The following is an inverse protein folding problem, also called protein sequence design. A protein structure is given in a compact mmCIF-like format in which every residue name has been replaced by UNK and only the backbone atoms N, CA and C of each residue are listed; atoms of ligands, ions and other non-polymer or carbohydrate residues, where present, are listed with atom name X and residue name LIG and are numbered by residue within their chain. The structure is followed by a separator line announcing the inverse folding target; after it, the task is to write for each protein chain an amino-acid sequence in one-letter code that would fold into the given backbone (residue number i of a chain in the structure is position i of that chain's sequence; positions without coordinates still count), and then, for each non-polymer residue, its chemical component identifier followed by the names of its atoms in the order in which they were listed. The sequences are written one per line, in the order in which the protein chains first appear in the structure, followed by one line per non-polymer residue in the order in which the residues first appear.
data_IF_028912640352
#
_entry.id   IF_028912640352
#
_cell.length_a   1.000
_cell.length_b   1.000
_cell.length_c   1.000
_cell.angle_alpha   90.00
_cell.angle_beta   90.00
_cell.angle_gamma   90.00
#
_symmetry.space_group_name_H-M   'P 1'
#
loop_
_entity.id
_entity.type
_entity.pdbx_description
1 polymer ?
#
# COMPACT_ATOMS: atom_id res chain seq x y z
N UNK A 1 -47.90 -8.34 -38.69
CA UNK A 1 -47.48 -7.32 -37.85
C UNK A 1 -45.79 -6.45 -38.52
N UNK A 2 -46.25 -5.39 -39.04
CA UNK A 2 -45.06 -4.46 -39.05
C UNK A 2 -44.10 -3.90 -38.48
N UNK A 3 -42.92 -4.37 -38.16
CA UNK A 3 -42.24 -3.56 -37.73
C UNK A 3 -41.53 -2.64 -38.74
N UNK A 4 -41.06 -1.30 -38.30
CA UNK A 4 -41.01 -0.18 -39.23
C UNK A 4 -39.11 -0.01 -40.06
N UNK A 5 -38.54 0.01 -40.87
CA UNK A 5 -36.81 0.41 -41.44
C UNK A 5 -36.59 1.48 -40.26
N UNK A 6 -35.15 1.69 -40.41
CA UNK A 6 -34.38 2.56 -40.02
C UNK A 6 -34.63 3.81 -40.51
N UNK A 7 -35.28 4.87 -39.86
CA UNK A 7 -35.47 6.36 -40.78
C UNK A 7 -34.08 6.50 -40.81
N UNK A 8 -33.76 6.80 -41.86
CA UNK A 8 -32.39 7.60 -42.53
C UNK A 8 -33.03 9.72 -42.21
N UNK A 9 -32.20 9.86 -41.29
CA UNK A 9 -32.22 10.95 -41.68
C UNK A 9 -31.07 11.08 -41.91
N UNK A 10 -31.28 12.51 -43.07
CA UNK A 10 -30.71 12.82 -44.19
C UNK A 10 -30.12 14.44 -43.44
N UNK A 11 -29.17 14.62 -43.28
CA UNK A 11 -28.57 15.78 -42.69
C UNK A 11 -28.13 16.40 -44.29
N UNK A 12 -28.48 17.60 -44.84
CA UNK A 12 -28.58 17.98 -46.02
C UNK A 12 -26.74 18.88 -45.80
N UNK A 13 -26.06 18.16 -46.73
CA UNK A 13 -24.40 19.04 -46.91
C UNK A 13 -23.26 17.88 -46.05
N UNK A 14 -23.75 16.58 -45.89
CA UNK A 14 -22.47 15.64 -46.16
C UNK A 14 -22.38 14.72 -47.47
N UNK A 15 -21.44 15.01 -47.87
CA UNK A 15 -21.44 13.97 -49.55
C UNK A 15 -20.98 12.77 -49.14
N UNK A 16 -22.29 12.07 -49.90
CA UNK A 16 -21.93 9.98 -49.27
C UNK A 16 -20.95 9.55 -49.85
N UNK A 17 -20.16 10.43 -50.43
CA UNK A 17 -18.64 9.79 -50.74
C UNK A 17 -17.90 9.97 -50.03
N UNK A 18 -18.36 10.31 -48.82
CA UNK A 18 -17.12 10.91 -47.09
C UNK A 18 -17.69 9.32 -46.34
N UNK A 19 -17.90 8.40 -46.28
CA UNK A 19 -18.66 7.59 -45.80
C UNK A 19 -18.11 6.38 -45.11
N UNK A 20 -17.35 6.23 -46.63
CA UNK A 20 -16.42 4.80 -47.00
C UNK A 20 -14.68 5.37 -46.55
N UNK A 21 -14.02 6.35 -46.32
CA UNK A 21 -12.89 6.29 -46.02
C UNK A 21 -12.56 5.34 -44.49
N UNK A 22 -12.06 3.75 -44.44
CA UNK A 22 -11.70 2.86 -43.51
C UNK A 22 -10.39 3.96 -43.40
N UNK A 23 -10.81 4.27 -42.33
CA UNK A 23 -9.36 5.33 -41.11
C UNK A 23 -8.38 4.33 -41.24
N UNK A 24 -7.29 4.47 -41.44
CA UNK A 24 -6.22 3.27 -41.39
C UNK A 24 -6.13 3.20 -39.93
N UNK A 25 -6.19 1.82 -39.65
CA UNK A 25 -5.82 1.67 -38.16
C UNK A 25 -4.48 1.56 -37.52
N UNK A 26 -4.60 2.89 -36.19
CA UNK A 26 -3.28 3.63 -35.98
C UNK A 26 -2.43 2.54 -35.75
N UNK A 27 -1.23 2.92 -36.60
CA UNK A 27 -0.15 1.98 -36.50
C UNK A 27 0.42 1.99 -35.06
N UNK A 28 0.06 0.93 -34.59
CA UNK A 28 0.82 1.18 -32.46
C UNK A 28 1.91 1.13 -32.59
N UNK A 29 2.44 1.98 -31.89
CA UNK A 29 3.97 2.33 -31.39
C UNK A 29 3.81 0.93 -30.99
N UNK A 30 5.24 0.07 -31.04
CA UNK A 30 6.15 -1.20 -30.30
C UNK A 30 5.23 -0.80 -28.80
N UNK A 31 5.47 0.32 -28.09
CA UNK A 31 4.84 0.49 -26.39
C UNK A 31 3.67 0.23 -26.45
N UNK A 32 3.31 1.04 -27.59
CA UNK A 32 1.63 0.81 -27.13
C UNK A 32 1.03 -0.45 -27.57
N UNK A 33 2.16 -1.33 -28.53
CA UNK A 33 1.51 -2.57 -28.52
C UNK A 33 2.03 -3.41 -26.91
N UNK A 34 3.10 -3.04 -26.47
CA UNK A 34 3.30 -3.52 -25.52
C UNK A 34 2.38 -3.46 -24.26
N UNK A 35 2.16 -2.01 -23.91
CA UNK A 35 0.81 -1.37 -23.01
C UNK A 35 -0.56 -2.34 -23.08
N UNK A 36 -1.02 -2.99 -24.35
CA UNK A 36 -2.01 -3.44 -24.93
C UNK A 36 -1.81 -4.93 -24.23
N UNK A 37 -0.78 -5.48 -24.20
CA UNK A 37 -0.14 -6.87 -24.11
C UNK A 37 -0.37 -6.82 -22.19
N UNK A 38 0.22 -5.98 -21.51
CA UNK A 38 -0.07 -5.88 -20.48
C UNK A 38 -1.59 -5.94 -19.86
N UNK A 39 -2.04 -4.60 -20.43
CA UNK A 39 -3.60 -4.55 -20.33
C UNK A 39 -4.47 -5.79 -20.50
N UNK A 40 -4.16 -6.67 -21.57
CA UNK A 40 -4.87 -8.06 -21.59
C UNK A 40 -4.44 -8.95 -20.41
N UNK A 41 -2.84 -8.81 -20.34
CA UNK A 41 -2.30 -9.78 -19.05
C UNK A 41 -3.12 -9.49 -17.97
N UNK A 42 -3.05 -8.06 -17.30
CA UNK A 42 -2.99 -7.72 -16.33
C UNK A 42 -5.09 -7.90 -15.80
N UNK A 43 -6.00 -7.78 -17.56
CA UNK A 43 -7.35 -8.06 -16.92
C UNK A 43 -8.10 -9.84 -17.01
N UNK A 44 -7.02 -10.24 -17.29
CA UNK A 44 -6.85 -11.94 -17.04
C UNK A 44 -7.21 -12.29 -16.12
N UNK A 45 -5.90 -11.31 -15.15
CA UNK A 45 -5.92 -12.19 -14.18
C UNK A 45 -7.24 -12.08 -13.22
N UNK A 46 -7.47 -13.29 -12.12
CA UNK A 46 -8.84 -12.97 -11.81
C UNK A 46 -8.31 -11.76 -10.18
N UNK A 47 -9.32 -11.92 -9.60
CA UNK A 47 -9.66 -11.40 -7.83
C UNK A 47 -8.29 -12.00 -7.00
N UNK A 48 -7.60 -10.96 -7.11
CA UNK A 48 -6.79 -10.82 -6.05
C UNK A 48 -7.24 -11.90 -4.61
N UNK A 49 -8.55 -12.17 -4.16
CA UNK A 49 -8.97 -13.43 -3.35
C UNK A 49 -8.67 -14.71 -3.80
N UNK A 50 -9.73 -14.42 -5.47
CA UNK A 50 -9.31 -15.72 -6.17
C UNK A 50 -8.58 -16.31 -6.39
N UNK A 51 -7.46 -15.89 -6.11
CA UNK A 51 -5.59 -16.19 -6.89
C UNK A 51 -5.38 -17.04 -5.58
N UNK A 52 -5.46 -16.24 -4.28
CA UNK A 52 -5.38 -17.29 -3.08
C UNK A 52 -6.11 -18.93 -3.38
N UNK A 53 -7.88 -18.35 -3.55
CA UNK A 53 -8.29 -19.53 -3.39
C UNK A 53 -7.51 -20.35 -4.10
N UNK A 54 -7.44 -20.11 -5.62
CA UNK A 54 -6.35 -20.95 -6.40
C UNK A 54 -5.54 -21.83 -5.94
N UNK A 55 -4.61 -21.13 -5.57
CA UNK A 55 -3.54 -21.60 -4.62
C UNK A 55 -3.48 -22.14 -3.56
N UNK A 56 -4.71 -21.82 -2.70
CA UNK A 56 -5.35 -22.83 -1.74
C UNK A 56 -5.57 -24.44 -2.08
N UNK A 57 -6.23 -24.31 -3.73
CA UNK A 57 -6.98 -25.57 -4.03
C UNK A 57 -5.58 -26.05 -4.75
N UNK A 58 -4.77 -25.49 -5.06
CA UNK A 58 -3.61 -25.84 -5.88
C UNK A 58 -2.58 -26.64 -5.31
N UNK A 59 -2.52 -25.88 -3.90
CA UNK A 59 -1.86 -26.98 -2.48
C UNK A 59 -2.33 -27.72 -1.82
N UNK A 60 -3.82 -27.91 -1.90
CA UNK A 60 -4.18 -29.38 -1.54
C UNK A 60 -4.00 -30.30 -3.03
N UNK A 61 -3.86 -30.37 -4.05
CA UNK A 61 -3.88 -30.88 -4.91
C UNK A 61 -2.70 -31.69 -5.15
N UNK A 62 -1.89 -30.29 -5.29
CA UNK A 62 0.21 -31.24 -5.34
C UNK A 62 0.40 -31.70 -3.94
N UNK A 63 -0.06 -31.44 -3.02
CA UNK A 63 -0.09 -32.18 -1.49
C UNK A 63 -0.40 -33.70 -1.33
N UNK A 64 -1.70 -34.07 -2.11
CA UNK A 64 -1.64 -35.53 -2.68
C UNK A 64 -1.04 -35.74 -3.36
N UNK A 65 -0.90 -35.29 -4.60
CA UNK A 65 0.36 -36.02 -5.60
C UNK A 65 1.51 -36.08 -5.22
N UNK A 66 1.83 -35.17 -4.47
CA UNK A 66 3.61 -35.67 -4.28
C UNK A 66 3.84 -35.86 -2.72
N UNK A 67 2.60 -36.22 -1.92
CA UNK A 67 2.72 -36.96 -0.92
C UNK A 67 3.37 -38.45 -0.94
N UNK A 68 2.82 -39.39 -2.11
CA UNK A 68 3.73 -40.51 -2.72
C UNK A 68 5.18 -40.71 -2.96
N UNK A 69 5.47 -39.47 -2.88
CA UNK A 69 7.06 -39.15 -3.58
C UNK A 69 7.93 -38.83 -2.44
N UNK A 70 9.21 -39.64 -2.50
CA UNK A 70 10.40 -39.29 -1.69
C UNK A 70 11.49 -38.45 -2.11
N UNK A 71 11.56 -37.15 -1.86
CA UNK A 71 12.32 -35.92 -2.01
C UNK A 71 13.96 -36.25 -1.83
N UNK A 72 14.05 -37.20 -0.80
CA UNK A 72 15.72 -36.91 -0.09
C UNK A 72 16.10 -35.88 0.65
N UNK A 73 15.40 -35.19 0.42
CA UNK A 73 15.77 -33.32 0.96
C UNK A 73 15.31 -33.30 2.57
N UNK A 74 16.44 -32.81 3.44
CA UNK A 74 16.33 -32.67 4.71
C UNK A 74 15.28 -31.49 5.36
N UNK A 75 14.97 -31.65 6.04
CA UNK A 75 14.49 -30.30 6.72
C UNK A 75 15.02 -29.60 7.76
N UNK A 76 15.33 -28.42 7.29
CA UNK A 76 16.45 -28.11 8.13
C UNK A 76 16.15 -27.60 9.57
N UNK A 77 15.10 -27.52 9.84
CA UNK A 77 14.41 -27.57 11.47
C UNK A 77 14.47 -28.69 12.52
N UNK A 78 14.37 -29.66 11.88
CA UNK A 78 13.81 -31.31 12.67
C UNK A 78 15.50 -31.98 12.21
N UNK A 79 15.96 -31.81 11.43
CA UNK A 79 17.34 -32.39 10.55
C UNK A 79 16.47 -34.01 9.89
N UNK A 80 15.01 -34.04 9.77
CA UNK A 80 14.87 -35.46 9.47
C UNK A 80 14.52 -35.18 8.21
N UNK A 81 14.47 -36.27 7.23
CA UNK A 81 13.76 -36.01 5.84
C UNK A 81 12.29 -35.34 5.79
N UNK A 82 12.36 -34.29 4.72
CA UNK A 82 10.85 -33.49 4.52
C UNK A 82 9.97 -34.77 3.51
N UNK A 83 8.79 -34.70 4.58
CA UNK A 83 7.79 -35.54 3.73
C UNK A 83 6.65 -35.05 3.34
N UNK A 84 6.16 -34.63 2.29
CA UNK A 84 5.13 -33.68 1.97
C UNK A 84 3.88 -34.57 2.53
N UNK A 85 2.75 -33.85 3.45
CA UNK A 85 1.76 -34.44 4.41
C UNK A 85 0.66 -33.69 3.15
N UNK A 86 -0.08 -35.06 2.64
CA UNK A 86 -1.64 -35.02 2.04
C UNK A 86 -2.75 -34.58 2.78
N UNK A 87 -3.01 -32.94 2.45
CA UNK A 87 -3.81 -31.87 2.75
C UNK A 87 -5.69 -32.63 2.48
N UNK A 88 -5.69 -33.34 1.35
CA UNK A 88 -6.63 -34.18 1.45
C UNK A 88 -7.15 -34.89 2.02
N UNK A 89 -6.13 -35.36 2.84
CA UNK A 89 -6.33 -36.44 3.89
C UNK A 89 -7.42 -36.46 5.00
N UNK A 90 -8.38 -37.35 5.71
CA UNK A 90 -9.63 -37.15 6.51
C UNK A 90 -9.02 -36.02 7.75
N UNK A 91 -7.67 -36.79 8.38
CA UNK A 91 -7.61 -36.13 9.27
C UNK A 91 -7.15 -34.65 9.31
N UNK A 92 -6.43 -34.34 8.44
CA UNK A 92 -6.04 -32.61 7.61
C UNK A 92 -6.66 -32.02 7.60
N UNK A 93 -7.88 -32.46 6.67
CA UNK A 93 -9.29 -31.71 6.16
C UNK A 93 -9.61 -31.53 7.78
N UNK A 94 -10.33 -32.26 8.67
CA UNK A 94 -10.58 -32.30 9.82
C UNK A 94 -10.13 -30.87 10.71
N UNK A 95 -8.58 -31.10 10.78
CA UNK A 95 -7.58 -30.09 11.46
C UNK A 95 -7.68 -28.75 10.39
N UNK A 96 -8.04 -28.74 9.26
CA UNK A 96 -7.90 -27.34 8.88
C UNK A 96 -9.33 -26.94 8.74
N UNK A 97 -10.37 -27.39 8.92
CA UNK A 97 -11.76 -26.87 9.68
C UNK A 97 -11.70 -26.64 10.30
N UNK A 98 -11.21 -27.31 11.60
CA UNK A 98 -11.21 -26.87 13.13
C UNK A 98 -10.17 -25.70 13.07
N UNK A 99 -9.12 -25.41 12.44
CA UNK A 99 -8.16 -24.36 12.79
C UNK A 99 -8.47 -23.34 11.86
N UNK A 100 -9.36 -22.85 11.14
CA UNK A 100 -10.14 -22.26 9.95
C UNK A 100 -10.24 -20.53 10.54
N UNK A 101 -11.42 -20.62 11.34
CA UNK A 101 -11.06 -19.42 12.61
C UNK A 101 -10.30 -19.12 13.55
N UNK A 102 -9.84 -19.54 14.13
CA UNK A 102 -8.07 -19.35 14.85
C UNK A 102 -7.48 -19.03 13.41
N UNK A 103 -6.78 -19.37 12.84
CA UNK A 103 -5.75 -19.36 11.34
C UNK A 103 -6.32 -17.60 11.36
N UNK A 104 -7.08 -18.04 10.80
CA UNK A 104 -7.94 -16.34 10.53
C UNK A 104 -7.79 -15.26 11.44
N UNK A 105 -8.02 -15.07 12.49
CA UNK A 105 -8.35 -14.38 13.71
C UNK A 105 -6.58 -13.96 14.40
N UNK A 106 -5.57 -14.92 14.23
CA UNK A 106 -4.65 -14.94 14.66
C UNK A 106 -3.74 -13.92 13.61
N UNK A 107 -3.91 -13.63 12.30
CA UNK A 107 -3.25 -13.93 11.31
C UNK A 107 -2.75 -12.68 11.81
N UNK A 108 -1.43 -12.63 11.88
CA UNK A 108 -0.86 -10.92 12.36
C UNK A 108 -1.23 -9.86 11.57
N UNK A 109 -1.36 -9.81 10.67
CA UNK A 109 -0.92 -8.46 9.69
C UNK A 109 -2.49 -7.91 9.98
N UNK A 110 -3.59 -8.63 9.94
CA UNK A 110 -5.44 -8.43 10.21
C UNK A 110 -5.09 -7.48 11.54
N UNK A 111 -4.77 -7.76 12.82
CA UNK A 111 -4.92 -7.16 13.79
C UNK A 111 -3.94 -6.04 13.63
N UNK A 112 -2.88 -5.95 13.14
CA UNK A 112 -2.24 -4.65 13.25
C UNK A 112 -2.57 -3.93 12.56
N UNK A 113 -3.49 -3.98 11.05
CA UNK A 113 -3.57 -2.98 10.30
C UNK A 113 -4.82 -2.44 10.80
N UNK A 114 -5.76 -3.11 11.17
CA UNK A 114 -6.99 -3.02 11.78
C UNK A 114 -7.08 -1.53 12.71
N UNK A 115 -6.19 -2.15 13.67
CA UNK A 115 -5.91 -1.16 14.85
C UNK A 115 -5.59 -0.07 14.56
N UNK A 116 -4.37 -0.12 13.63
CA UNK A 116 -3.56 1.26 12.92
C UNK A 116 -4.75 2.21 11.83
N UNK A 117 -5.20 0.81 11.21
CA UNK A 117 -6.55 2.00 10.58
C UNK A 117 -7.88 2.84 11.44
N UNK A 118 -8.04 2.46 12.42
CA UNK A 118 -9.14 2.56 13.77
C UNK A 118 -8.82 4.31 13.91
N UNK A 119 -7.45 4.63 14.48
CA UNK A 119 -6.36 5.97 14.32
C UNK A 119 -6.31 6.55 13.60
N UNK A 120 -5.90 5.93 12.15
CA UNK A 120 -5.95 6.85 11.24
C UNK A 120 -7.23 7.46 10.71
N UNK A 121 -8.25 6.57 10.57
CA UNK A 121 -9.90 6.51 10.12
C UNK A 121 -10.41 7.74 10.58
N UNK A 122 -10.40 8.31 12.46
CA UNK A 122 -10.63 8.91 13.33
C UNK A 122 -9.97 10.36 12.58
N UNK A 123 -9.09 9.83 12.32
CA UNK A 123 -8.08 11.55 11.76
C UNK A 123 -8.39 11.95 10.95
N UNK A 124 -8.80 11.08 9.70
CA UNK A 124 -9.07 11.52 8.17
C UNK A 124 -10.41 11.66 8.20
N UNK A 125 -11.27 11.38 8.81
CA UNK A 125 -12.58 11.39 8.91
C UNK A 125 -13.10 12.89 9.80
N UNK A 126 -12.41 13.31 10.82
CA UNK A 126 -11.89 14.43 11.47
C UNK A 126 -11.62 15.85 10.62
N UNK A 127 -11.10 15.34 9.65
CA UNK A 127 -10.38 16.50 8.50
C UNK A 127 -8.90 16.94 8.75
N UNK A 128 -8.23 16.45 10.03
CA UNK A 128 -7.00 16.34 10.09
C UNK A 128 -6.22 16.28 9.22
N UNK A 129 -6.31 15.01 8.55
CA UNK A 129 -5.54 14.46 7.47
C UNK A 129 -5.40 15.52 6.41
N UNK A 130 -6.63 15.92 5.64
CA UNK A 130 -6.86 16.66 4.59
C UNK A 130 -6.52 17.77 4.84
N UNK A 131 -6.86 18.30 6.26
CA UNK A 131 -5.97 20.12 5.94
C UNK A 131 -4.44 20.09 6.76
N UNK A 132 -3.40 18.90 6.98
CA UNK A 132 -2.07 19.03 6.88
C UNK A 132 -1.93 18.79 5.65
N UNK A 133 -2.40 18.03 5.23
CA UNK A 133 -2.03 17.43 3.22
C UNK A 133 -2.11 19.16 2.53
N UNK A 134 -3.47 19.64 2.77
CA UNK A 134 -3.32 21.22 2.29
C UNK A 134 -2.02 22.35 2.76
N UNK A 135 -1.95 22.19 3.73
CA UNK A 135 -1.31 22.94 4.60
C UNK A 135 0.34 22.74 4.44
N UNK A 136 0.39 21.94 3.87
CA UNK A 136 1.85 21.59 3.61
C UNK A 136 2.03 21.64 1.72
N UNK A 137 1.08 21.84 1.51
CA UNK A 137 1.15 22.29 -0.54
C UNK A 137 0.92 24.00 -0.37
N UNK A 138 0.42 24.43 0.69
CA UNK A 138 0.23 25.66 0.48
C UNK A 138 1.68 26.61 0.92
N UNK A 139 2.66 26.17 1.59
CA UNK A 139 3.65 26.66 2.16
C UNK A 139 5.25 27.01 1.06
N UNK A 140 4.76 26.19 -0.22
CA UNK A 140 6.10 26.12 -0.86
C UNK A 140 6.78 27.08 -1.77
N UNK A 141 7.76 27.25 -1.94
CA UNK A 141 8.29 27.97 -2.79
C UNK A 141 8.18 27.82 -4.63
N UNK A 142 8.35 28.18 -5.34
CA UNK A 142 7.45 27.92 -6.48
C UNK A 142 8.84 27.19 -7.55
N UNK A 143 10.10 27.17 -7.24
CA UNK A 143 11.15 26.56 -7.96
C UNK A 143 10.74 24.88 -6.69
N UNK A 144 10.28 24.33 -5.70
CA UNK A 144 10.55 23.22 -4.94
C UNK A 144 8.72 22.93 -5.40
N UNK A 145 8.24 23.49 -6.18
CA UNK A 145 6.71 22.73 -6.09
C UNK A 145 6.57 21.41 -6.17
N UNK A 146 7.67 20.34 -7.24
CA UNK A 146 7.19 19.38 -7.87
C UNK A 146 8.20 18.50 -6.61
N UNK A 147 9.36 18.93 -6.13
CA UNK A 147 10.06 18.07 -5.18
C UNK A 147 8.56 17.82 -3.87
N UNK A 148 8.08 19.01 -3.41
CA UNK A 148 6.97 19.32 -2.63
C UNK A 148 5.93 18.32 -2.61
N UNK A 149 5.27 18.49 -3.83
CA UNK A 149 4.09 17.91 -4.26
C UNK A 149 4.36 15.92 -4.45
N UNK A 150 5.61 15.64 -4.60
CA UNK A 150 6.71 14.73 -4.49
C UNK A 150 6.20 13.74 -3.30
N UNK A 151 6.90 14.48 -2.33
CA UNK A 151 6.86 14.30 -0.90
C UNK A 151 5.50 14.11 -0.24
N UNK A 152 4.39 15.28 -0.54
CA UNK A 152 3.24 15.09 0.07
C UNK A 152 2.44 13.42 -0.56
N UNK A 153 3.17 13.33 -1.73
CA UNK A 153 2.20 12.18 -2.40
C UNK A 153 2.51 11.34 -1.51
N UNK A 154 4.02 10.82 -1.14
CA UNK A 154 4.76 9.57 0.24
C UNK A 154 4.58 10.09 1.32
N UNK A 155 4.25 11.26 1.94
CA UNK A 155 3.33 11.31 3.01
C UNK A 155 1.84 10.86 3.38
N UNK A 156 1.14 11.13 2.48
CA UNK A 156 0.32 10.63 2.34
C UNK A 156 -1.02 9.33 2.64
N UNK A 157 0.63 8.21 2.30
CA UNK A 157 0.29 6.81 2.44
C UNK A 157 -0.11 6.93 3.86
N UNK A 158 1.00 7.11 5.01
CA UNK A 158 0.16 7.41 6.34
C UNK A 158 -1.14 7.32 6.53
N UNK A 159 -1.98 8.13 5.44
CA UNK A 159 -3.13 8.49 5.84
C UNK A 159 -3.98 7.50 4.96
N UNK A 160 -3.74 6.48 4.20
CA UNK A 160 -4.58 5.60 3.24
C UNK A 160 -4.69 6.05 2.22
N UNK A 161 -6.18 6.25 1.81
CA UNK A 161 -6.72 6.71 0.38
C UNK A 161 -6.04 8.07 0.24
N UNK A 162 -5.95 9.04 0.96
CA UNK A 162 -6.36 10.41 0.96
C UNK A 162 -4.99 10.93 -0.31
N UNK A 163 -4.03 10.07 -0.44
CA UNK A 163 -3.28 10.62 -1.73
C UNK A 163 -4.03 10.39 -2.69
N UNK A 164 -4.88 9.52 -2.96
CA UNK A 164 -5.16 9.52 -4.80
C UNK A 164 -6.27 10.74 -4.53
N UNK A 165 -7.02 10.64 -3.61
CA UNK A 165 -8.30 11.24 -3.72
C UNK A 165 -7.93 13.11 -3.12
N UNK A 166 -6.95 13.26 -2.98
CA UNK A 166 -6.28 14.74 -2.41
C UNK A 166 -5.67 15.25 -3.22
N UNK A 167 -4.39 14.44 -3.14
CA UNK A 167 -2.80 14.89 -3.47
C UNK A 167 -2.65 15.47 -5.20
N UNK A 168 -3.31 14.21 -5.87
CA UNK A 168 -3.28 13.78 -7.52
C UNK A 168 -3.85 15.47 -8.27
N UNK A 169 -5.69 15.51 -8.01
CA UNK A 169 -6.35 16.72 -8.21
C UNK A 169 -5.22 18.21 -7.62
N UNK A 170 -4.95 18.00 -6.49
CA UNK A 170 -4.20 19.15 -5.72
C UNK A 170 -2.90 19.48 -6.83
N UNK A 171 -2.29 18.78 -6.73
CA UNK A 171 -1.00 18.98 -7.86
C UNK A 171 -0.88 19.45 -9.06
N UNK A 172 -2.61 19.23 -10.04
CA UNK A 172 -2.77 19.81 -10.69
C UNK A 172 -3.30 21.16 -11.14
N UNK A 173 -3.88 21.77 -9.66
CA UNK A 173 -4.29 22.72 -9.22
C UNK A 173 -3.41 23.70 -8.86
N UNK A 174 -2.11 23.34 -8.05
CA UNK A 174 -0.89 24.23 -7.82
C UNK A 174 -0.12 24.28 -8.99
N UNK A 175 0.03 23.66 -9.62
CA UNK A 175 0.82 23.75 -11.14
C UNK A 175 0.03 24.75 -12.18
N UNK A 176 -1.37 24.95 -11.84
CA UNK A 176 -1.87 25.47 -12.69
C UNK A 176 -1.76 27.17 -12.27
N UNK A 177 -1.76 27.05 -10.76
CA UNK A 177 -2.32 28.43 -10.15
C UNK A 177 -0.56 28.98 -10.07
N UNK A 178 0.65 28.02 -10.33
CA UNK A 178 1.89 28.43 -10.76
C UNK A 178 2.03 29.08 -11.85
N UNK A 179 1.30 28.51 -12.89
CA UNK A 179 1.59 29.04 -14.37
C UNK A 179 2.41 28.01 -14.66
N UNK A 180 2.54 26.83 -14.57
CA UNK A 180 2.83 25.60 -14.85
C UNK A 180 1.91 24.60 -15.42
N UNK A 181 2.36 23.63 -16.59
CA UNK A 181 1.17 22.85 -16.95
C UNK A 181 0.56 21.85 -15.58
N UNK A 182 -0.34 21.96 -16.23
CA UNK A 182 -1.32 21.24 -14.54
C UNK A 182 -1.21 19.57 -14.91
N UNK A 183 -1.07 19.26 -15.98
CA UNK A 183 -0.98 17.58 -16.29
C UNK A 183 0.88 17.20 -15.75
N UNK A 184 1.09 18.18 -15.67
CA UNK A 184 2.74 17.92 -14.98
C UNK A 184 2.65 17.55 -13.48
N UNK A 185 1.88 18.48 -12.91
CA UNK A 185 1.41 18.22 -11.50
C UNK A 185 0.65 17.40 -11.07
N UNK A 186 -0.06 16.67 -12.14
CA UNK A 186 -1.09 15.62 -11.96
C UNK A 186 0.28 14.34 -11.83
N UNK A 187 0.72 14.45 -12.78
CA UNK A 187 1.98 13.44 -13.09
C UNK A 187 3.03 13.20 -12.18
N UNK A 188 3.49 14.46 -11.27
CA UNK A 188 4.17 14.14 -10.24
C UNK A 188 3.96 14.00 -9.05
N UNK A 189 2.21 14.27 -8.64
CA UNK A 189 1.54 13.47 -7.99
C UNK A 189 1.43 12.36 -7.77
N UNK A 190 1.06 11.68 -8.97
CA UNK A 190 0.81 10.06 -9.33
C UNK A 190 1.99 9.36 -8.82
N UNK A 191 3.23 9.98 -8.93
CA UNK A 191 4.42 9.45 -9.38
C UNK A 191 4.45 9.41 -7.63
N UNK A 192 4.40 10.16 -6.93
CA UNK A 192 4.57 9.97 -5.15
C UNK A 192 3.96 9.08 -4.98
N UNK A 193 2.50 9.31 -5.11
CA UNK A 193 1.50 8.29 -4.39
C UNK A 193 1.63 6.82 -5.04
N UNK A 194 1.76 7.04 -6.64
CA UNK A 194 2.17 5.16 -6.50
C UNK A 194 3.25 4.80 -6.62
N UNK A 195 4.31 5.58 -7.15
CA UNK A 195 5.29 5.13 -7.71
C UNK A 195 6.51 5.29 -5.79
N UNK A 196 5.15 5.83 -4.97
CA UNK A 196 6.17 5.95 -3.61
C UNK A 196 5.74 5.41 -2.55
N UNK A 197 4.72 4.64 -2.89
CA UNK A 197 3.92 3.94 -2.17
C UNK A 197 4.45 3.23 -0.39
N UNK A 198 5.69 2.09 -0.57
CA UNK A 198 6.25 1.83 0.08
C UNK A 198 7.46 2.80 0.80
N UNK A 199 7.63 4.24 0.28
CA UNK A 199 8.83 4.79 0.69
C UNK A 199 8.17 5.63 1.90
N UNK A 200 8.75 5.97 2.90
CA UNK A 200 8.19 6.79 3.89
C UNK A 200 9.05 7.31 4.90
N UNK A 201 9.16 8.40 5.41
CA UNK A 201 9.75 9.40 6.61
C UNK A 201 9.51 8.90 8.08
N UNK A 202 8.36 8.68 8.23
CA UNK A 202 7.09 8.28 9.36
C UNK A 202 6.88 6.83 8.95
N UNK A 203 6.82 6.08 10.20
CA UNK A 203 6.54 4.37 10.10
C UNK A 203 5.00 4.60 10.07
N UNK A 204 4.19 3.97 9.13
CA UNK A 204 2.92 3.62 8.71
C UNK A 204 2.16 2.40 9.07
N UNK A 205 1.28 2.33 9.23
CA UNK A 205 0.23 1.17 8.93
C UNK A 205 1.01 -0.64 7.56
N UNK A 206 1.68 0.17 7.08
CA UNK A 206 2.39 -1.09 5.84
C UNK A 206 3.52 -1.54 6.64
N UNK A 207 4.71 -0.55 7.28
CA UNK A 207 5.54 -1.29 7.97
C UNK A 207 5.09 -2.32 8.57
N UNK A 208 4.65 -2.36 9.66
CA UNK A 208 4.20 -4.06 10.26
C UNK A 208 3.50 -4.96 9.83
N UNK A 209 2.52 -4.52 8.45
CA UNK A 209 1.74 -5.15 7.76
C UNK A 209 3.04 -6.07 6.82
N UNK A 210 3.72 -5.50 6.44
CA UNK A 210 4.62 -5.99 5.22
C UNK A 210 5.68 -7.04 6.30
N UNK A 211 5.75 -6.73 7.39
CA UNK A 211 6.74 -7.39 8.40
C UNK A 211 5.97 -8.77 8.78
N UNK A 212 4.81 -8.16 9.43
CA UNK A 212 3.98 -9.61 9.50
C UNK A 212 3.73 -10.68 8.64
N UNK A 213 3.51 -10.11 7.32
CA UNK A 213 3.80 -11.13 6.09
C UNK A 213 5.09 -11.98 5.91
N UNK A 214 5.82 -11.03 5.58
CA UNK A 214 7.11 -11.52 5.53
C UNK A 214 7.49 -12.73 6.79
N UNK A 215 7.21 -12.18 8.57
CA UNK A 215 7.60 -13.20 9.80
C UNK A 215 6.76 -14.46 9.37
N UNK A 216 5.49 -14.41 8.78
CA UNK A 216 4.75 -15.66 8.12
C UNK A 216 5.45 -16.60 7.26
N UNK A 217 6.24 -15.65 6.35
CA UNK A 217 6.72 -16.49 5.24
C UNK A 217 8.51 -17.05 6.10
N UNK A 218 8.81 -16.48 6.97
CA UNK A 218 9.70 -17.07 7.28
C UNK A 218 9.74 -17.72 8.38
N UNK A 219 8.58 -17.61 8.78
CA UNK A 219 8.12 -19.31 10.11
C UNK A 219 8.13 -20.37 9.57
N UNK A 220 7.61 -20.48 7.95
CA UNK A 220 8.20 -21.77 7.14
C UNK A 220 8.88 -22.65 7.52
N UNK A 221 10.48 -22.21 7.43
CA UNK A 221 11.48 -22.32 7.91
C UNK A 221 12.28 -21.80 9.39
N UNK A 222 12.02 -21.60 10.13
CA UNK A 222 12.04 -20.39 11.62
C UNK A 222 11.13 -20.22 12.56
N UNK A 223 10.14 -21.50 12.78
CA UNK A 223 9.02 -21.15 13.68
C UNK A 223 9.47 -19.86 14.99
N UNK A 224 10.72 -19.90 15.35
CA UNK A 224 11.17 -18.97 16.32
C UNK A 224 11.74 -17.38 16.04
N UNK A 225 11.56 -17.25 14.86
CA UNK A 225 12.07 -16.03 13.96
C UNK A 225 10.84 -14.94 14.39
N UNK A 226 11.24 -13.89 14.89
CA UNK A 226 10.82 -12.35 15.00
C UNK A 226 11.51 -11.82 14.29
N UNK A 227 10.57 -10.47 13.51
CA UNK A 227 10.58 -9.69 13.07
C UNK A 227 10.76 -8.16 13.77
N UNK A 228 11.92 -7.06 13.25
CA UNK A 228 11.44 -6.08 14.31
C UNK A 228 10.60 -5.47 12.59
N UNK A 229 9.50 -4.87 13.30
CA UNK A 229 8.28 -4.03 12.62
C UNK A 229 9.04 -2.59 11.44
N UNK A 230 9.92 -2.40 12.21
CA UNK A 230 10.77 -1.11 11.58
C UNK A 230 12.24 -1.48 10.90
N UNK A 231 12.46 -3.01 10.63
CA UNK A 231 13.40 -3.38 9.69
C UNK A 231 13.68 -3.05 8.35
N UNK A 232 12.77 -1.99 8.04
CA UNK A 232 12.99 -1.80 6.49
C UNK A 232 13.19 0.00 6.42
N UNK A 233 12.37 0.56 8.02
CA UNK A 233 12.95 1.91 7.84
C UNK A 233 13.63 3.04 7.49
N UNK A 234 15.26 2.41 7.41
CA UNK A 234 15.70 3.17 7.27
C UNK A 234 16.14 3.03 5.62
N UNK A 235 15.93 1.92 5.04
CA UNK A 235 15.63 1.54 3.45
C UNK A 235 14.92 2.42 3.05
N UNK A 236 13.50 2.73 3.71
CA UNK A 236 12.45 3.37 3.18
C UNK A 236 12.41 4.80 3.04
N UNK A 237 13.28 5.58 4.49
CA UNK A 237 13.09 6.60 4.19
C UNK A 237 14.41 7.67 3.59
N UNK A 238 15.45 6.48 2.90
CA UNK A 238 16.48 7.09 2.05
C UNK A 238 15.77 6.91 0.72
N UNK A 239 14.94 5.94 0.53
CA UNK A 239 14.44 5.15 -1.04
C UNK A 239 13.44 6.87 -1.17
N UNK A 240 12.48 7.56 0.06
CA UNK A 240 11.94 8.63 -0.02
C UNK A 240 12.66 9.63 -0.61
N UNK A 241 13.78 9.94 -0.03
CA UNK A 241 14.84 11.13 -0.96
C UNK A 241 15.05 10.67 -2.33
N UNK A 242 15.30 9.77 -2.85
CA UNK A 242 15.61 9.40 -4.19
C UNK A 242 14.70 9.18 -4.76
N UNK A 243 13.43 8.41 -4.45
CA UNK A 243 11.67 8.94 -5.04
C UNK A 243 11.64 10.71 -5.52
N UNK A 244 11.99 11.26 -4.59
CA UNK A 244 11.90 13.01 -4.57
C UNK A 244 13.06 13.25 -5.51
N UNK A 245 13.65 13.03 -5.47
CA UNK A 245 15.06 13.69 -6.73
C UNK A 245 14.73 13.26 -8.02
N UNK A 246 14.50 12.16 -8.19
CA UNK A 246 14.32 10.98 -9.53
C UNK A 246 12.83 11.94 -10.19
N UNK A 247 11.67 11.98 -9.05
CA UNK A 247 10.75 12.69 -9.67
C UNK A 247 10.74 13.95 -10.32
N UNK A 248 11.80 14.55 -9.61
CA UNK A 248 11.83 16.32 -9.42
C UNK A 248 12.13 15.91 -11.25
N UNK A 249 13.43 15.51 -10.66
CA UNK A 249 14.31 15.29 -12.17
C UNK A 249 13.50 14.92 -13.70
N UNK A 250 12.43 14.10 -13.35
CA UNK A 250 11.89 13.49 -14.08
C UNK A 250 10.40 14.67 -14.98
N UNK A 251 9.41 15.03 -13.97
CA UNK A 251 8.82 15.78 -14.18
C UNK A 251 9.09 17.34 -15.23
N UNK A 252 10.49 18.05 -14.02
CA UNK A 252 11.01 19.50 -14.46
C UNK A 252 11.55 19.11 -15.85
N UNK A 253 12.66 18.12 -15.97
CA UNK A 253 13.51 17.94 -16.86
C UNK A 253 12.85 17.39 -18.52
N UNK A 254 11.89 16.54 -18.34
CA UNK A 254 11.64 15.91 -19.58
C UNK A 254 9.80 15.71 -19.87
N UNK A 255 9.18 15.72 -18.79
CA UNK A 255 7.71 15.40 -18.73
C UNK A 255 7.14 17.08 -19.12
N UNK A 256 7.17 18.36 -18.03
CA UNK A 256 7.06 19.53 -18.73
C UNK A 256 7.64 20.15 -19.66
N UNK A 257 8.08 20.25 -20.52
CA UNK A 257 9.05 20.44 -21.52
C UNK A 257 8.29 19.64 -23.11
N UNK A 258 7.68 18.63 -22.77
CA UNK A 258 6.75 17.89 -23.45
C UNK A 258 5.55 18.25 -23.81
N UNK A 259 4.70 18.58 -22.30
CA UNK A 259 3.34 19.29 -22.25
C UNK A 259 3.54 20.89 -22.70
N UNK A 260 4.44 21.68 -22.66
CA UNK A 260 4.42 22.90 -22.65
C UNK A 260 3.82 23.39 -24.46
N UNK A 261 4.18 22.41 -25.43
CA UNK A 261 3.45 22.46 -26.40
C UNK A 261 2.02 22.12 -26.60
N UNK A 262 1.41 21.37 -25.60
CA UNK A 262 0.37 21.35 -25.43
C UNK A 262 -1.03 22.44 -24.65
N UNK A 263 -1.57 23.08 -26.20
CA UNK A 263 -2.58 24.23 -25.28
C UNK A 263 -3.62 23.84 -24.48
N UNK A 264 -4.05 24.41 -23.19
CA UNK A 264 -4.41 24.35 -22.01
C UNK A 264 -5.90 24.39 -22.98
N UNK A 265 -7.38 24.25 -22.35
CA UNK A 265 -8.38 24.51 -22.38
C UNK A 265 -8.88 26.07 -21.67
N UNK A 266 -8.91 27.18 -22.42
CA UNK A 266 -9.34 28.30 -22.14
C UNK A 266 -10.35 28.82 -21.45
N UNK A 267 -11.53 27.42 -20.89
CA UNK A 267 -12.53 27.37 -19.68
C UNK A 267 -12.09 26.57 -18.81
N UNK A 268 -10.38 26.34 -18.39
CA UNK A 268 -10.36 25.33 -17.63
C UNK A 268 -11.02 26.40 -16.21
N UNK A 269 -11.97 26.12 -15.49
CA UNK A 269 -12.41 26.92 -14.46
C UNK A 269 -11.29 26.10 -13.43
N UNK A 270 -10.56 26.48 -12.38
CA UNK A 270 -9.90 26.37 -11.02
C UNK A 270 -11.44 26.38 -10.76
N UNK A 271 -12.60 25.20 -10.19
CA UNK A 271 -12.60 24.75 -9.12
C UNK A 271 -12.39 25.07 -7.66
N UNK A 272 -12.43 25.74 -6.82
CA UNK A 272 -12.10 26.20 -5.37
C UNK A 272 -11.68 25.19 -4.30
N UNK A 273 -10.72 23.83 -4.29
CA UNK A 273 -10.75 22.77 -4.01
C UNK A 273 -9.32 23.79 -3.49
N UNK A 274 -8.76 24.51 -3.81
CA UNK A 274 -8.12 25.31 -3.14
C UNK A 274 -8.51 26.24 -2.04
N UNK A 275 -9.63 26.14 -1.37
CA UNK A 275 -9.87 27.61 -0.21
C UNK A 275 -9.02 27.01 0.70
N UNK A 276 -8.31 28.87 1.02
CA UNK A 276 -7.52 28.54 2.04
C UNK A 276 -7.68 27.84 3.37
N UNK A 277 -7.34 27.09 4.20
CA UNK A 277 -7.38 26.62 5.05
C UNK A 277 -7.95 28.22 6.10
N UNK A 278 -9.39 28.11 6.17
CA UNK A 278 -9.74 28.57 7.60
C UNK A 278 -9.07 29.28 8.56
N UNK A 279 -9.54 30.31 9.63
CA UNK A 279 -9.11 30.32 10.51
C UNK A 279 -9.10 29.58 11.43
N UNK A 280 -10.63 28.59 11.87
CA UNK A 280 -10.33 27.48 12.64
C UNK A 280 -9.74 26.37 12.30
N UNK A 281 -9.69 26.09 10.94
CA UNK A 281 -8.53 24.80 10.63
C UNK A 281 -7.36 25.42 10.94
N UNK A 282 -6.83 26.50 10.40
CA UNK A 282 -5.42 26.80 11.11
C UNK A 282 -4.97 26.49 12.42
N UNK A 283 -6.14 26.90 13.17
CA UNK A 283 -5.87 26.75 14.75
C UNK A 283 -6.12 25.35 15.06
N UNK A 284 -6.91 24.63 14.45
CA UNK A 284 -7.36 23.51 15.36
C UNK A 284 -5.99 22.57 14.57
N UNK A 285 -5.78 22.63 13.35
CA UNK A 285 -3.98 22.10 12.87
C UNK A 285 -3.08 22.15 13.84
N UNK A 286 -2.94 23.59 14.56
CA UNK A 286 -1.73 24.18 15.59
C UNK A 286 -1.88 22.87 17.17
N UNK A 287 -3.45 23.05 17.06
CA UNK A 287 -3.71 22.18 18.46
C UNK A 287 -3.77 21.12 18.36
N UNK A 288 -3.91 20.67 17.35
CA UNK A 288 -3.57 19.04 16.95
C UNK A 288 -2.31 18.50 16.97
N UNK A 289 -1.52 19.39 16.25
CA UNK A 289 0.18 19.30 16.62
C UNK A 289 0.97 19.36 17.58
N UNK A 290 0.18 20.16 18.16
CA UNK A 290 0.61 20.45 19.60
C UNK A 290 0.44 18.88 20.36
N UNK A 291 -0.85 18.69 20.19
CA UNK A 291 -1.36 17.23 21.22
C UNK A 291 -0.12 15.94 20.77
N UNK A 292 -0.12 16.14 19.16
CA UNK A 292 1.35 15.08 18.81
C UNK A 292 2.12 15.35 19.63
N UNK A 293 2.82 16.52 19.15
CA UNK A 293 4.26 16.83 20.39
C UNK A 293 4.15 16.14 21.68
N UNK A 294 3.37 16.74 22.41
CA UNK A 294 2.71 16.14 23.52
C UNK A 294 2.95 14.82 23.98
N UNK A 295 2.06 13.77 23.16
CA UNK A 295 2.13 13.23 22.91
C UNK A 295 3.89 12.25 22.75
N UNK A 296 4.02 12.53 22.16
CA UNK A 296 5.84 11.90 21.22
C UNK A 296 6.72 12.37 22.94
N UNK A 297 6.36 13.77 23.61
CA UNK A 297 7.42 14.20 24.54
C UNK A 297 7.38 13.76 25.83
N UNK A 298 5.79 13.00 25.79
CA UNK A 298 5.53 11.99 27.00
C UNK A 298 5.95 10.36 26.62
N UNK A 299 5.85 10.44 25.52
CA UNK A 299 6.44 8.69 25.58
C UNK A 299 7.91 8.51 25.17
N UNK A 300 9.09 9.78 24.97
CA UNK A 300 10.46 9.87 24.84
C UNK A 300 10.78 10.12 25.98
N UNK A 301 10.23 10.83 27.15
CA UNK A 301 10.30 10.78 28.55
C UNK A 301 10.07 9.04 29.19
N UNK A 302 8.72 8.97 29.27
CA UNK A 302 9.19 7.25 29.03
C UNK A 302 9.73 6.51 29.33
N UNK A 303 10.46 6.46 27.65
CA UNK A 303 11.55 5.13 27.34
C UNK A 303 13.10 5.86 27.93
N UNK A 304 13.12 7.12 27.86
CA UNK A 304 14.02 7.82 28.07
C UNK A 304 15.30 7.33 29.56
N UNK A 305 14.97 6.65 30.53
CA UNK A 305 15.33 6.23 31.14
C UNK A 305 16.20 4.86 30.74
N UNK A 306 17.27 4.41 31.63
CA UNK A 306 17.91 2.62 30.73
C UNK A 306 17.47 1.78 31.79
N UNK A 307 16.57 2.37 32.90
CA UNK A 307 15.47 0.96 33.39
C UNK A 307 14.41 1.42 32.87
N UNK A 308 14.11 1.90 31.67
CA UNK A 308 12.48 2.24 30.88
C UNK A 308 12.02 0.67 30.74
N UNK A 309 10.55 0.42 31.05
CA UNK A 309 9.76 -0.36 30.73
C UNK A 309 9.65 -1.10 29.30
N UNK A 310 10.05 0.19 28.29
CA UNK A 310 9.87 0.18 27.06
C UNK A 310 11.46 -0.95 25.70
N UNK A 311 12.32 -1.08 26.91
CA UNK A 311 13.39 -1.32 26.83
C UNK A 311 13.27 -2.56 26.72
N UNK A 312 13.74 -3.61 26.14
CA UNK A 312 13.96 -5.41 25.77
C UNK A 312 15.18 -5.30 26.77
N UNK A 313 15.53 -6.91 27.07
CA UNK A 313 16.06 -7.60 28.29
C UNK A 313 17.56 -7.13 27.90
N UNK A 314 18.40 -6.89 26.46
CA UNK A 314 19.68 -6.35 26.36
C UNK A 314 19.75 -4.43 26.48
N UNK A 315 19.12 -4.45 26.94
CA UNK A 315 18.70 -2.74 27.09
C UNK A 315 18.52 -1.84 26.14
N UNK A 316 18.45 -2.34 24.86
CA UNK A 316 18.00 -1.29 23.51
C UNK A 316 16.44 -1.02 23.42
N UNK A 317 16.03 0.25 22.93
CA UNK A 317 14.69 0.40 22.59
C UNK A 317 14.12 0.07 21.40
N UNK A 318 15.33 -0.87 20.33
CA UNK A 318 15.17 -1.13 18.95
C UNK A 318 15.57 -2.33 18.74
N UNK A 319 15.48 -3.08 19.98
CA UNK A 319 15.96 -4.42 19.69
C UNK A 319 15.08 -5.80 19.45
N UNK A 320 14.99 -6.68 18.77
CA UNK A 320 13.94 -7.48 18.52
C UNK A 320 13.28 -8.29 20.15
N UNK A 321 11.91 -7.64 19.88
CA UNK A 321 10.96 -8.34 21.06
C UNK A 321 11.56 -7.34 22.20
N UNK A 322 11.77 -6.23 21.95
CA UNK A 322 11.59 -5.11 22.61
C UNK A 322 9.80 -4.35 23.33
N UNK A 323 9.53 -3.84 24.24
CA UNK A 323 8.36 -3.89 24.29
C UNK A 323 7.64 -2.42 23.21
N UNK A 324 8.86 -0.97 23.22
CA UNK A 324 8.58 -0.55 22.22
C UNK A 324 7.92 -0.47 20.83
N UNK A 325 8.93 -1.48 20.70
CA UNK A 325 8.64 -1.90 19.25
C UNK A 325 7.49 -3.00 18.95
N UNK A 326 7.30 -3.77 20.13
CA UNK A 326 6.30 -4.46 20.17
C UNK A 326 4.66 -4.06 19.98
N UNK A 327 5.09 -2.17 20.59
CA UNK A 327 4.21 -1.35 20.50
C UNK A 327 3.77 0.09 19.46
N UNK A 328 4.48 -0.50 18.47
CA UNK A 328 4.55 0.48 17.34
C UNK A 328 2.82 0.23 16.47
N UNK A 329 2.30 -0.54 16.72
CA UNK A 329 0.96 -0.32 16.03
C UNK A 329 0.13 0.11 17.15
N UNK A 330 0.02 0.01 18.30
CA UNK A 330 -0.79 0.91 19.34
C UNK A 330 -0.25 2.27 19.27
N UNK A 331 1.10 2.06 19.29
CA UNK A 331 1.87 4.02 19.24
C UNK A 331 1.17 4.79 17.38
N UNK A 332 1.24 3.89 16.29
CA UNK A 332 0.34 4.66 15.46
C UNK A 332 -1.20 4.97 15.97
N UNK A 333 -1.55 4.21 16.12
CA UNK A 333 -3.17 4.22 16.37
C UNK A 333 -3.37 5.67 17.43
N UNK A 334 -2.29 5.49 18.58
CA UNK A 334 -2.60 6.98 19.11
C UNK A 334 -2.07 8.21 18.64
N UNK A 335 -0.89 8.19 17.76
CA UNK A 335 -0.22 9.27 17.17
C UNK A 335 -1.43 9.69 16.28
N UNK A 336 -2.22 9.23 15.71
CA UNK A 336 -3.36 9.45 14.75
C UNK A 336 -4.70 10.08 15.48
N UNK A 337 -4.91 9.43 16.66
CA UNK A 337 -6.36 9.49 16.90
C UNK A 337 -6.39 10.74 18.04
N UNK A 338 -5.33 11.18 18.89
CA UNK A 338 -4.84 12.26 19.44
C UNK A 338 -5.28 13.51 18.62
N UNK A 339 -4.16 13.50 17.50
CA UNK A 339 -4.86 14.69 16.84
C UNK A 339 -5.50 15.14 16.13
N UNK A 340 -6.24 13.99 15.78
CA UNK A 340 -7.57 13.59 14.99
C UNK A 340 -8.76 14.11 15.94
N UNK A 341 -8.98 13.85 17.09
CA UNK A 341 -9.78 14.10 17.78
C UNK A 341 -9.67 16.10 18.70
N UNK A 342 -8.39 16.07 18.71
CA UNK A 342 -8.14 17.52 18.69
C UNK A 342 -8.30 18.51 17.88
N UNK A 343 -7.72 18.23 16.68
CA UNK A 343 -8.47 18.63 15.61
C UNK A 343 -9.96 19.18 15.46
N UNK A 344 -10.52 17.76 15.41
CA UNK A 344 -11.84 17.73 14.87
C UNK A 344 -12.80 18.42 16.42
N UNK A 345 -12.69 18.36 17.78
CA UNK A 345 -13.03 19.41 18.76
C UNK A 345 -13.02 20.89 18.06
N UNK A 346 -11.45 21.12 18.04
CA UNK A 346 -11.59 22.57 17.63
C UNK A 346 -11.92 23.22 16.43
N UNK A 347 -11.71 22.11 15.33
CA UNK A 347 -12.57 22.97 13.60
C UNK A 347 -13.78 22.78 14.12
N UNK A 348 -14.48 21.77 15.37
CA UNK A 348 -15.82 21.62 15.16
C UNK A 348 -16.41 20.88 14.10
N UNK A 349 -15.89 19.69 13.43
CA UNK A 349 -16.24 18.86 13.30
C UNK A 349 -16.23 17.65 13.74
N UNK A 350 -15.74 17.61 15.12
CA UNK A 350 -16.36 16.17 16.04
C UNK A 350 -17.13 17.46 17.50
N UNK A 351 -18.62 17.26 17.74
CA UNK A 351 -19.15 17.65 18.54
C UNK A 351 -19.42 16.75 20.07
N UNK A 352 -19.21 15.05 19.17
CA UNK A 352 -19.90 14.36 20.51
C UNK A 352 -18.56 12.98 20.34
N UNK A 353 -18.72 11.98 21.44
CA UNK A 353 -17.87 10.67 21.10
C UNK A 353 -18.42 10.19 20.14
N UNK A 354 -19.92 10.49 19.85
CA UNK A 354 -20.76 9.42 18.72
C UNK A 354 -19.49 9.87 16.98
N UNK A 355 -19.28 11.05 16.99
CA UNK A 355 -18.27 11.12 15.23
C UNK A 355 -17.26 10.85 15.67
N UNK A 356 -16.51 10.40 16.61
CA UNK A 356 -15.08 9.53 16.76
C UNK A 356 -15.45 8.27 16.35
N UNK A 357 -16.51 7.61 16.91
CA UNK A 357 -16.83 6.29 16.34
C UNK A 357 -17.39 5.91 14.87
N UNK A 358 -17.70 7.04 14.45
CA UNK A 358 -18.34 7.18 13.02
C UNK A 358 -17.14 6.85 11.74
N UNK A 359 -16.49 7.85 12.12
CA UNK A 359 -14.58 7.70 11.60
C UNK A 359 -14.39 6.43 11.88
N UNK A 360 -14.03 5.63 13.14
CA UNK A 360 -13.65 4.59 12.85
C UNK A 360 -14.25 3.40 12.44
N UNK A 361 -15.82 3.87 12.28
CA UNK A 361 -16.78 2.45 11.56
C UNK A 361 -16.62 2.61 10.04
N UNK A 362 -16.63 3.63 10.08
CA UNK A 362 -15.92 4.41 8.46
C UNK A 362 -14.82 3.80 7.77
N UNK A 363 -13.75 3.49 8.54
CA UNK A 363 -12.65 3.19 8.00
C UNK A 363 -12.68 1.37 8.57
N UNK A 364 -12.93 1.03 8.56
CA UNK A 364 -13.71 -0.54 8.96
C UNK A 364 -13.75 -1.06 7.86
N UNK A 365 -15.07 -0.13 7.26
CA UNK A 365 -16.15 -0.39 6.68
C UNK A 365 -15.28 -0.45 5.15
N UNK A 366 -14.71 0.56 5.28
CA UNK A 366 -13.37 0.53 3.83
C UNK A 366 -12.43 -0.76 3.76
N UNK A 367 -11.69 -1.47 5.25
CA UNK A 367 -11.26 -2.23 5.25
C UNK A 367 -12.00 -3.93 4.77
N UNK A 368 -13.07 -3.95 4.74
CA UNK A 368 -13.96 -4.96 4.40
C UNK A 368 -13.49 -5.79 3.08
N UNK A 369 -12.52 -5.28 2.48
CA UNK A 369 -12.22 -6.16 0.91
C UNK A 369 -10.60 -6.94 1.54
N UNK A 370 -10.15 -6.02 2.44
CA UNK A 370 -8.97 -6.42 3.30
C UNK A 370 -8.97 -7.75 4.00
N UNK A 371 -10.09 -7.39 5.46
CA UNK A 371 -10.63 -8.86 5.53
C UNK A 371 -10.90 -10.51 4.77
N UNK A 372 -11.36 -10.01 3.79
CA UNK A 372 -11.44 -11.31 2.61
C UNK A 372 -10.41 -11.42 2.16
N UNK A 373 -10.09 -11.32 1.41
CA UNK A 373 -8.49 -11.32 1.41
C UNK A 373 -7.23 -11.96 2.07
N UNK A 374 -7.43 -11.09 3.32
CA UNK A 374 -6.76 -11.68 4.17
C UNK A 374 -6.79 -13.19 4.67
N UNK A 375 -8.27 -13.37 5.03
CA UNK A 375 -8.98 -14.44 5.31
C UNK A 375 -8.00 -15.88 3.84
N UNK A 376 -8.24 -15.70 2.98
CA UNK A 376 -7.71 -16.59 1.94
C UNK A 376 -6.23 -16.69 1.94
N UNK A 377 -5.25 -15.70 2.01
CA UNK A 377 -3.61 -15.68 2.62
C UNK A 377 -3.65 -16.50 4.03
N UNK A 378 -4.36 -16.49 5.06
CA UNK A 378 -4.21 -16.81 6.33
C UNK A 378 -4.57 -18.62 6.04
N UNK A 379 -5.34 -19.07 5.13
CA UNK A 379 -6.19 -20.41 5.42
C UNK A 379 -4.46 -20.99 4.32
N UNK A 380 -4.71 -20.29 2.83
CA UNK A 380 -3.22 -20.72 2.09
C UNK A 380 -1.98 -21.07 2.45
N UNK A 381 -1.45 -20.19 3.38
CA UNK A 381 -0.36 -20.01 4.16
C UNK A 381 -0.24 -21.24 5.40
N UNK A 382 -1.19 -21.41 6.07
CA UNK A 382 -1.71 -22.77 6.93
C UNK A 382 -1.42 -24.08 5.66
N UNK A 383 -2.25 -24.17 5.07
CA UNK A 383 -2.19 -25.32 4.50
C UNK A 383 -1.21 -25.21 3.78
N UNK A 384 -0.59 -24.32 3.34
CA UNK A 384 0.94 -24.50 2.54
C UNK A 384 2.54 -25.25 3.67
N UNK A 385 1.69 -24.79 4.72
CA UNK A 385 2.87 -24.98 6.16
C UNK A 385 2.85 -26.14 6.65
N UNK A 386 1.10 -26.78 6.50
CA UNK A 386 1.14 -28.25 7.25
C UNK A 386 1.41 -29.10 6.00
N UNK A 387 0.99 -29.21 4.66
CA UNK A 387 1.75 -29.80 3.61
C UNK A 387 3.39 -30.03 3.54
N UNK A 388 3.83 -29.00 4.37
CA UNK A 388 5.47 -29.07 4.22
C UNK A 388 5.98 -28.76 2.54
N UNK A 389 4.94 -28.39 1.70
CA UNK A 389 5.25 -27.80 0.39
C UNK A 389 6.26 -26.78 0.71
N UNK A 390 5.66 -25.80 1.10
CA UNK A 390 6.64 -24.35 1.25
C UNK A 390 8.02 -24.67 1.93
N UNK A 391 8.63 -26.01 2.53
CA UNK A 391 10.17 -26.01 2.99
C UNK A 391 10.57 -26.66 1.89
N UNK A 392 9.88 -27.97 1.75
CA UNK A 392 10.61 -28.56 0.00
C UNK A 392 11.05 -27.55 -0.88
N UNK A 393 9.85 -26.57 -1.17
CA UNK A 393 10.01 -25.43 -2.49
C UNK A 393 11.24 -24.93 -1.68
N UNK A 394 11.63 -23.83 -0.43
CA UNK A 394 12.53 -23.02 0.07
C UNK A 394 13.59 -23.79 -0.28
N UNK A 395 13.82 -25.33 0.25
CA UNK A 395 14.84 -26.21 0.25
C UNK A 395 15.46 -26.28 -1.25
N UNK A 396 15.01 -26.60 -2.42
CA UNK A 396 14.77 -26.94 -3.44
C UNK A 396 15.72 -25.93 -4.29
N UNK A 397 14.53 -24.69 -4.02
CA UNK A 397 14.61 -23.28 -4.55
C UNK A 397 16.28 -22.97 -4.27
N UNK A 398 16.59 -22.67 -2.42
CA UNK A 398 17.88 -22.69 -2.27
C UNK A 398 19.31 -23.03 -2.80
N UNK A 399 18.78 -24.67 -3.09
CA UNK A 399 19.78 -25.44 -3.86
C UNK A 399 19.77 -25.26 -5.25
N UNK A 400 18.89 -24.86 -5.87
CA UNK A 400 18.42 -24.51 -7.35
C UNK A 400 19.91 -22.84 -7.26
N UNK A 401 19.40 -21.99 -6.65
CA UNK A 401 19.94 -20.46 -7.03
C UNK A 401 21.56 -20.41 -6.65
N UNK A 402 21.95 -21.69 -5.44
CA UNK A 402 23.20 -21.45 -5.04
C UNK A 402 23.93 -22.88 -6.36
N UNK A 403 23.38 -23.71 -6.89
CA UNK A 403 23.87 -24.39 -7.93
C UNK A 403 24.14 -23.28 -9.34
N UNK A 404 23.37 -22.04 -9.41
CA UNK A 404 23.81 -21.25 -10.26
C UNK A 404 24.88 -20.22 -10.17
N UNK A 405 25.78 -20.05 -8.59
CA UNK A 405 26.76 -19.73 -8.39
C UNK A 405 26.43 -18.28 -8.78
N UNK A 406 25.24 -17.35 -8.64
CA UNK A 406 25.20 -15.79 -9.15
C UNK A 406 25.56 -15.37 -7.58
N UNK A 407 26.61 -13.87 -8.19
CA UNK A 407 26.54 -12.93 -6.47
C UNK A 407 25.19 -12.44 -6.19
N UNK A 408 25.35 -12.26 -4.71
CA UNK A 408 24.08 -11.95 -4.13
C UNK A 408 23.69 -10.71 -4.46
N UNK A 409 24.08 -9.75 -4.63
CA UNK A 409 23.26 -8.41 -5.55
C UNK A 409 22.90 -8.75 -7.00
N UNK A 410 23.33 -9.36 -7.86
CA UNK A 410 22.56 -10.23 -8.78
C UNK A 410 20.80 -11.14 -8.67
N UNK A 411 21.28 -11.68 -7.51
CA UNK A 411 20.25 -12.67 -7.06
C UNK A 411 18.94 -11.33 -6.34
N UNK A 412 19.59 -11.06 -5.52
CA UNK A 412 18.91 -10.22 -4.95
C UNK A 412 18.00 -9.07 -5.72
N UNK A 413 18.68 -8.29 -6.32
CA UNK A 413 17.68 -7.58 -7.80
C UNK A 413 16.96 -8.30 -8.62
N UNK A 414 17.55 -9.49 -8.96
CA UNK A 414 16.77 -10.59 -10.13
C UNK A 414 15.23 -11.08 -9.07
N UNK A 415 15.53 -11.02 -7.88
CA UNK A 415 13.91 -11.16 -7.09
C UNK A 415 13.60 -10.51 -7.02
N UNK A 416 13.81 -8.98 -6.47
CA UNK A 416 13.27 -7.62 -6.48
C UNK A 416 12.51 -7.48 -7.94
N UNK A 417 13.06 -7.76 -8.98
CA UNK A 417 12.64 -7.60 -10.38
C UNK A 417 11.76 -8.71 -10.90
N UNK A 418 11.41 -9.88 -10.59
CA UNK A 418 10.37 -10.91 -10.94
C UNK A 418 9.23 -10.78 -10.15
N UNK A 419 9.09 -10.21 -8.87
CA UNK A 419 8.75 -9.97 -7.87
C UNK A 419 7.47 -8.14 -7.94
N UNK A 420 8.37 -7.28 -8.81
CA UNK A 420 7.76 -6.10 -8.77
C UNK A 420 7.78 -5.78 -10.23
#
# INVERSE_FOLDING_TARGET
MLTPGPCRVTIPGVNPDQENAVQPEPSYSFTQRALAVIERTGNRLPDPAMLFVGLLLITWALSWLLSYLHFGTTDPRTGEPVQVINQLSGEAMTSFLANMVSTFAHFHPIGVVLVAMLGIGVAEHTGFINSALRAMLTVTARWLLTPMIILVGIVSHTAADAGYVLVIPLGGVIFLAAGRHPLAGIAAAFAGVSGGFSANFIPSAIDPMLQGISQSGAQLIDPAIVLNPLNNYFFTAVSSLLIIGFGWLVTDRFVEPRLAATQLDPQIEVQSSMDTLSHRERSALRYALLGMLVAIALLTLSAWSADSAWRGPGGSLTELGSPLMASIVPLIFLLFIIPGIVYGVVAGTVTSSRDVIEGMTKAMSSMAYYLVIMFFIAQFIYAFGESRLGILMAVEGAAALQAMGLPAALTITGMVLLTG
#
